data_IF_352469169433
#
_entry.id   IF_352469169433
#
_cell.length_a   1.000
_cell.length_b   1.000
_cell.length_c   1.000
_cell.angle_alpha   90.00
_cell.angle_beta   90.00
_cell.angle_gamma   90.00
#
_symmetry.space_group_name_H-M   'P 1'
#
loop_
_entity.id
_entity.type
_entity.pdbx_description
1 polymer ?
#
# COMPACT_ATOMS: atom_id res chain seq x y z
N UNK A 1 23.72 6.56 -11.09
CA UNK A 1 23.18 5.67 -10.23
C UNK A 1 21.39 5.63 -9.66
N UNK A 2 20.81 4.66 -10.00
CA UNK A 2 19.10 5.10 -10.13
C UNK A 2 18.56 5.25 -8.48
N UNK A 3 17.90 6.12 -8.71
CA UNK A 3 16.80 6.73 -7.54
C UNK A 3 16.08 5.93 -7.36
N UNK A 4 15.55 5.06 -6.27
CA UNK A 4 14.40 4.38 -6.25
C UNK A 4 14.24 3.94 -4.89
N UNK A 5 13.39 2.89 -4.58
CA UNK A 5 12.56 2.90 -3.30
C UNK A 5 13.07 0.79 -3.88
N UNK A 6 13.59 0.46 -2.36
CA UNK A 6 13.88 -1.29 -2.74
C UNK A 6 12.57 -1.68 -2.47
N UNK A 7 12.21 -2.78 -3.22
CA UNK A 7 10.50 -3.43 -3.43
C UNK A 7 10.97 -4.10 -1.78
N UNK A 8 11.91 -5.30 -1.70
CA UNK A 8 12.42 -5.73 -1.10
C UNK A 8 12.22 -5.34 0.26
N UNK A 9 13.22 -4.41 0.50
CA UNK A 9 13.25 -3.42 1.82
C UNK A 9 12.74 -2.60 2.08
N UNK A 10 11.95 -1.56 1.28
CA UNK A 10 11.25 -0.56 1.68
C UNK A 10 9.81 -0.66 1.51
N UNK A 11 9.34 -1.31 0.37
CA UNK A 11 8.00 -1.63 0.22
C UNK A 11 7.01 -3.29 0.73
N UNK A 12 7.64 -4.10 0.29
CA UNK A 12 6.97 -5.51 0.90
C UNK A 12 6.88 -5.54 2.23
N UNK A 13 5.86 -6.20 2.74
CA UNK A 13 5.94 -6.22 4.05
C UNK A 13 5.66 -4.90 5.01
N UNK A 14 5.53 -3.68 4.25
CA UNK A 14 6.04 -2.62 5.83
C UNK A 14 4.43 -2.03 5.83
N UNK A 15 4.82 -1.50 7.21
CA UNK A 15 3.81 -0.90 7.09
C UNK A 15 3.59 0.75 6.96
N UNK A 16 1.77 0.65 6.91
CA UNK A 16 1.90 2.09 5.86
C UNK A 16 1.02 2.71 7.15
N UNK A 17 0.96 4.13 7.08
CA UNK A 17 0.63 5.19 7.94
C UNK A 17 0.19 5.94 7.26
N UNK A 18 -0.63 6.88 7.50
CA UNK A 18 -1.13 8.30 6.93
C UNK A 18 -0.32 9.26 7.58
N UNK A 19 -1.20 10.10 7.32
CA UNK A 19 0.08 11.81 7.56
C UNK A 19 -0.48 12.16 8.97
N UNK A 20 -1.23 11.45 9.58
CA UNK A 20 -1.29 12.08 10.97
C UNK A 20 -0.28 10.84 12.09
N UNK A 21 0.14 10.05 11.49
CA UNK A 21 1.13 8.66 11.66
C UNK A 21 0.10 7.48 12.42
N UNK A 22 -0.81 7.39 11.59
CA UNK A 22 -1.73 5.95 12.26
C UNK A 22 -1.41 5.07 11.14
N UNK A 23 -1.25 3.88 11.57
CA UNK A 23 -1.34 2.67 10.62
C UNK A 23 -2.65 2.22 10.16
N UNK A 24 -2.45 2.61 8.77
CA UNK A 24 -3.87 2.08 8.40
C UNK A 24 -3.82 0.91 7.70
N UNK A 25 -2.58 -0.12 7.37
CA UNK A 25 -2.66 -1.06 6.64
C UNK A 25 -0.51 -1.61 6.54
N UNK A 26 -0.84 -2.66 5.64
CA UNK A 26 0.43 -3.19 4.98
C UNK A 26 0.44 -3.23 3.82
N UNK A 27 1.64 -3.17 2.97
CA UNK A 27 1.93 -3.89 1.86
C UNK A 27 2.58 -5.05 1.74
N UNK A 28 1.08 -5.50 0.86
CA UNK A 28 0.98 -7.09 0.49
C UNK A 28 1.84 -7.49 -1.03
N UNK A 29 1.93 -7.07 -1.62
CA UNK A 29 2.12 -7.25 -2.98
C UNK A 29 2.45 -5.87 -3.61
N UNK A 30 3.45 -6.06 -5.12
CA UNK A 30 3.38 -4.34 -5.78
C UNK A 30 3.03 -5.39 -7.09
N UNK A 31 2.35 -4.58 -8.11
CA UNK A 31 1.30 -4.87 -9.00
C UNK A 31 2.23 -4.33 -9.95
N UNK A 32 2.97 -4.70 -11.41
CA UNK A 32 3.40 -4.24 -12.19
C UNK A 32 2.88 -3.96 -13.51
N UNK A 33 2.65 -2.85 -13.80
CA UNK A 33 1.78 -3.23 -15.43
C UNK A 33 2.83 -2.72 -16.62
N UNK A 34 3.32 -3.37 -17.29
CA UNK A 34 4.63 -3.26 -18.09
C UNK A 34 4.11 -1.81 -19.06
N UNK A 35 2.87 -2.11 -19.66
CA UNK A 35 2.41 -1.25 -20.99
C UNK A 35 2.00 0.31 -20.44
N UNK A 36 2.15 0.15 -18.98
CA UNK A 36 1.61 1.76 -18.85
C UNK A 36 2.52 2.32 -18.03
N UNK A 37 3.65 1.45 -17.30
CA UNK A 37 4.92 2.32 -16.76
C UNK A 37 4.62 2.35 -15.22
N UNK A 38 3.04 1.95 -14.82
CA UNK A 38 2.09 2.57 -13.56
C UNK A 38 2.70 0.94 -12.30
N UNK A 39 2.70 1.14 -11.45
CA UNK A 39 2.97 0.36 -10.19
C UNK A 39 1.89 0.50 -9.74
N UNK A 40 1.21 -0.47 -8.75
CA UNK A 40 0.56 -0.29 -7.83
C UNK A 40 1.21 -1.45 -6.46
N UNK A 41 0.43 -0.76 -5.14
CA UNK A 41 1.11 -1.17 -3.80
C UNK A 41 -0.48 -2.05 -3.80
N UNK A 42 -0.06 -3.53 -3.49
CA UNK A 42 -1.66 -4.00 -2.44
C UNK A 42 -1.67 -3.22 -1.16
N UNK A 43 -2.58 -2.94 -0.48
CA UNK A 43 -2.45 -2.32 1.04
C UNK A 43 -3.47 -3.79 1.55
N UNK A 44 -2.95 -4.58 2.53
CA UNK A 44 -3.48 -5.06 3.62
C UNK A 44 -4.50 -4.10 4.48
N UNK A 45 -5.44 -3.85 4.13
CA UNK A 45 -6.63 -3.07 5.87
C UNK A 45 -7.42 -4.11 6.46
N UNK A 46 -7.19 -3.73 7.73
CA UNK A 46 -7.79 -4.77 8.57
C UNK A 46 -6.92 -6.21 8.32
N UNK A 47 -7.82 -7.24 9.27
CA UNK A 47 -7.28 -8.69 9.13
C UNK A 47 -6.56 -9.16 10.74
N UNK A 48 -6.57 -7.97 11.59
CA UNK A 48 -6.47 -8.16 12.64
C UNK A 48 -7.21 -9.48 13.56
N UNK A 49 -6.74 -10.51 13.98
CA UNK A 49 -7.58 -11.07 15.11
C UNK A 49 -8.54 -12.00 14.39
N UNK A 50 -7.91 -12.31 13.11
CA UNK A 50 -8.73 -13.45 12.65
C UNK A 50 -9.90 -12.12 11.85
N UNK A 51 -10.04 -11.25 12.26
CA UNK A 51 -10.97 -10.52 11.15
C UNK A 51 -10.66 -10.55 9.20
N UNK A 52 -11.86 -10.22 8.67
CA UNK A 52 -11.65 -10.25 7.39
C UNK A 52 -10.62 -9.64 7.03
N UNK A 53 -9.80 -9.86 5.71
CA UNK A 53 -8.32 -8.86 5.31
C UNK A 53 -9.60 -8.13 3.99
N UNK A 54 -9.23 -6.69 3.69
CA UNK A 54 -9.17 -5.86 2.88
C UNK A 54 -8.29 -5.70 2.06
N UNK A 55 -8.14 -6.02 0.72
CA UNK A 55 -6.89 -5.55 -0.41
C UNK A 55 -7.19 -4.17 -1.15
N UNK A 56 -6.46 -3.31 -1.21
CA UNK A 56 -6.57 -2.28 -1.96
C UNK A 56 -5.58 -2.21 -3.35
N UNK A 57 -5.75 -1.81 -4.06
CA UNK A 57 -4.66 -1.39 -4.75
C UNK A 57 -4.27 0.29 -5.14
N UNK A 58 -3.52 0.66 -5.04
CA UNK A 58 -3.01 2.07 -4.48
C UNK A 58 -1.73 2.48 -5.49
N UNK A 59 -1.56 3.45 -6.52
CA UNK A 59 -0.27 3.47 -6.78
C UNK A 59 0.67 3.97 -6.07
N UNK A 60 1.84 3.15 -6.74
CA UNK A 60 3.15 3.54 -6.09
C UNK A 60 2.86 5.72 -5.95
N UNK A 61 2.82 5.84 -6.94
CA UNK A 61 2.89 7.39 -6.70
C UNK A 61 2.43 8.50 -5.78
N UNK A 62 1.34 7.46 -4.92
CA UNK A 62 0.52 8.38 -4.17
C UNK A 62 1.46 8.00 -2.53
N UNK A 63 2.19 7.52 -2.68
CA UNK A 63 3.11 7.19 -1.64
C UNK A 63 4.11 8.28 -1.47
N UNK A 64 4.20 8.11 -0.44
CA UNK A 64 6.17 9.07 -0.01
C UNK A 64 6.69 8.38 1.05
N UNK A 65 7.72 8.22 1.09
CA UNK A 65 8.81 7.71 2.08
C UNK A 65 9.30 8.50 2.83
N UNK A 66 8.49 8.59 4.11
CA UNK A 66 9.14 10.03 5.35
C UNK A 66 9.53 9.09 6.20
N UNK A 67 11.35 9.81 6.35
CA UNK A 67 11.41 9.06 8.22
C UNK A 67 11.44 7.15 8.13
N UNK A 68 11.90 6.62 7.18
CA UNK A 68 11.82 5.28 6.99
C UNK A 68 10.53 4.87 6.90
N UNK A 69 9.67 5.96 6.75
CA UNK A 69 8.02 4.76 6.88
C UNK A 69 7.22 5.05 5.93
N UNK A 70 6.21 4.32 4.94
CA UNK A 70 5.84 4.54 3.62
C UNK A 70 4.62 5.42 4.69
N UNK A 71 4.23 6.19 4.11
CA UNK A 71 2.86 7.28 4.09
C UNK A 71 2.43 7.75 3.16
N UNK A 72 0.82 6.81 3.52
CA UNK A 72 -0.26 7.50 2.54
C UNK A 72 -1.13 8.90 2.35
N UNK A 73 -0.44 10.28 2.45
CA UNK A 73 -1.23 11.44 2.83
C UNK A 73 -2.84 10.94 2.89
N UNK A 74 -3.67 11.78 4.19
CA UNK A 74 -4.90 11.59 3.86
C UNK A 74 -5.89 10.38 3.73
N UNK A 75 -4.99 9.00 3.88
CA UNK A 75 -6.21 7.87 3.92
C UNK A 75 -6.31 7.55 5.70
N UNK A 76 -7.44 7.04 5.43
CA UNK A 76 -7.71 6.65 6.73
C UNK A 76 -8.16 5.33 6.58
N UNK A 77 -8.24 4.49 7.47
CA UNK A 77 -8.85 2.66 7.76
C UNK A 77 -10.04 3.09 7.25
N UNK A 78 -11.29 3.87 7.67
CA UNK A 78 -12.58 3.74 7.72
C UNK A 78 -12.83 3.80 5.61
N UNK A 79 -11.48 5.11 4.84
CA UNK A 79 -11.46 5.33 3.17
C UNK A 79 -11.61 3.95 2.89
N UNK A 80 -10.08 3.23 3.19
CA UNK A 80 -9.36 2.58 2.66
C UNK A 80 -10.54 1.24 2.61
N UNK A 81 -11.55 0.74 4.11
CA UNK A 81 -12.53 -0.05 3.58
C UNK A 81 -13.44 -0.23 2.49
N UNK A 82 -13.67 1.12 2.23
CA UNK A 82 -14.36 1.53 1.44
C UNK A 82 -14.39 1.80 0.04
N UNK A 83 -13.12 1.44 0.12
CA UNK A 83 -12.31 1.52 -1.41
C UNK A 83 -13.01 0.00 -2.17
N UNK A 84 -12.64 0.05 -3.53
CA UNK A 84 -13.07 -1.45 -3.90
C UNK A 84 -11.96 -2.59 -3.66
N UNK A 85 -12.44 -3.80 -3.80
CA UNK A 85 -11.53 -4.91 -3.14
C UNK A 85 -10.85 -4.78 -4.32
N UNK A 86 -9.79 -5.31 -4.09
CA UNK A 86 -8.14 -5.30 -5.38
C UNK A 86 -8.64 -6.84 -5.59
N UNK A 87 -8.75 -7.81 -6.77
CA UNK A 87 -8.68 -9.28 -7.44
C UNK A 87 -7.74 -9.52 -8.08
N UNK A 88 -6.62 -10.27 -8.32
CA UNK A 88 -5.92 -10.70 -8.78
C UNK A 88 -6.54 -11.29 -10.08
N UNK A 89 -6.58 -10.88 -11.68
CA UNK A 89 -6.29 -11.06 -12.66
C UNK A 89 -6.10 -13.22 -12.38
N UNK A 90 -6.61 -13.54 -13.25
CA UNK A 90 -6.86 -15.15 -13.74
C UNK A 90 -6.31 -15.73 -14.84
#
# INVERSE_FOLDING_TARGET
>A
MAKGWSVKHTILGQHVYNDKNERVGSVEDLIVTPDKAVSYAIVNVGGFLGLAKHNVAIPVSQFKLGDKKLVLPGATKEALKASPEFQYAQ
#
